data_IF_510658838636
#
_entry.id   IF_510658838636
#
_cell.length_a   1.000
_cell.length_b   1.000
_cell.length_c   1.000
_cell.angle_alpha   90.00
_cell.angle_beta   90.00
_cell.angle_gamma   90.00
#
_symmetry.space_group_name_H-M   'P 1'
#
loop_
_entity.id
_entity.type
_entity.pdbx_description
1 polymer ?
#
# COMPACT_ATOMS: atom_id res chain seq x y z
N UNK A 1 -2.47 14.86 19.50
CA UNK A 1 -3.29 15.33 18.62
C UNK A 1 -3.51 13.35 18.73
N UNK A 2 -4.85 12.97 18.55
CA UNK A 2 -5.32 11.86 18.55
C UNK A 2 -5.22 11.42 17.61
N UNK A 3 -4.53 10.64 17.13
CA UNK A 3 -4.06 9.56 16.00
C UNK A 3 -4.74 8.08 16.05
N UNK A 4 -6.14 8.13 15.38
CA UNK A 4 -6.53 6.96 15.10
C UNK A 4 -6.25 6.26 13.98
N UNK A 5 -5.29 5.40 14.36
CA UNK A 5 -5.00 4.38 12.57
C UNK A 5 -5.96 3.34 12.45
N UNK A 6 -6.40 3.47 11.80
CA UNK A 6 -6.78 2.12 11.39
C UNK A 6 -6.10 1.20 10.26
N UNK A 7 -5.44 -0.26 10.83
CA UNK A 7 -4.10 -0.92 10.55
C UNK A 7 -5.04 -2.21 9.59
N UNK A 8 -4.51 -1.97 8.62
CA UNK A 8 -5.12 -2.83 7.66
C UNK A 8 -3.39 -3.46 7.42
N UNK A 9 -3.68 -4.57 7.75
CA UNK A 9 -2.72 -5.39 7.36
C UNK A 9 -2.53 -6.55 5.78
N UNK A 10 -1.69 -7.12 5.46
CA UNK A 10 -1.47 -7.81 3.64
C UNK A 10 -2.29 -8.82 3.91
N UNK A 11 -2.75 -9.31 5.03
CA UNK A 11 -3.18 -10.53 4.99
C UNK A 11 -4.99 -10.36 5.72
N UNK A 12 -5.51 -9.34 4.98
CA UNK A 12 -6.86 -8.91 5.32
C UNK A 12 -7.60 -10.02 5.71
N UNK A 13 -7.53 -11.64 5.21
CA UNK A 13 -8.45 -12.67 5.30
C UNK A 13 -8.16 -13.37 6.73
N UNK A 14 -6.92 -13.21 7.30
CA UNK A 14 -7.23 -13.80 8.67
C UNK A 14 -7.09 -13.23 9.85
N UNK A 15 -8.27 -13.22 10.41
CA UNK A 15 -8.95 -12.62 11.82
C UNK A 15 -8.29 -12.74 12.58
N UNK A 16 -7.10 -14.06 13.11
CA UNK A 16 -6.60 -13.91 13.98
C UNK A 16 -5.23 -13.24 13.84
N UNK A 17 -4.45 -13.11 13.02
CA UNK A 17 -3.12 -12.26 12.59
C UNK A 17 -4.11 -10.54 12.76
N UNK A 18 -5.26 -10.30 12.21
CA UNK A 18 -5.65 -8.85 12.53
C UNK A 18 -5.94 -8.67 13.83
N UNK A 19 -6.65 -9.71 14.63
CA UNK A 19 -6.82 -9.34 16.21
C UNK A 19 -5.39 -9.69 17.05
N UNK A 20 -4.61 -10.03 16.76
CA UNK A 20 -3.58 -10.09 17.11
C UNK A 20 -2.70 -8.82 16.91
N UNK A 21 -2.92 -8.61 16.01
CA UNK A 21 -2.35 -6.82 15.07
C UNK A 21 -3.02 -6.01 15.98
N UNK A 22 -4.14 -5.60 16.57
CA UNK A 22 -5.11 -5.10 16.99
C UNK A 22 -4.25 -4.85 18.63
N UNK A 23 -4.40 -6.26 19.04
CA UNK A 23 -4.30 -5.98 20.26
C UNK A 23 -2.55 -5.16 20.90
N UNK A 24 -1.35 -5.61 19.89
CA UNK A 24 -0.44 -5.06 20.20
C UNK A 24 -0.38 -3.71 19.51
N UNK A 25 -0.88 -3.07 18.65
CA UNK A 25 -0.92 -1.92 18.41
C UNK A 25 -1.71 -1.34 19.77
N UNK A 26 -2.96 -1.58 20.36
CA UNK A 26 -3.20 -1.24 21.11
C UNK A 26 -2.65 -0.87 22.37
N UNK A 27 -2.07 -1.84 22.84
CA UNK A 27 -1.39 -2.11 24.05
C UNK A 27 0.26 -1.32 24.05
N UNK A 28 0.66 -1.41 22.67
CA UNK A 28 1.82 -0.17 22.57
C UNK A 28 1.78 1.50 22.40
N UNK A 29 0.29 1.69 21.81
CA UNK A 29 0.28 3.10 21.62
C UNK A 29 -1.06 3.87 22.49
N UNK A 30 -1.85 2.88 22.89
CA UNK A 30 -2.80 3.13 23.47
C UNK A 30 -4.09 3.62 22.54
N UNK A 31 -3.84 3.78 21.39
CA UNK A 31 -5.04 3.81 20.73
C UNK A 31 -5.86 2.88 19.98
N UNK A 32 -7.64 3.12 19.30
CA UNK A 32 -8.15 2.12 19.08
C UNK A 32 -8.06 1.63 17.78
N UNK A 33 -8.43 0.46 17.61
CA UNK A 33 -7.88 -0.10 16.45
C UNK A 33 -9.18 -1.16 15.98
N UNK A 34 -9.84 -1.17 14.99
CA UNK A 34 -10.82 -1.76 14.23
C UNK A 34 -10.27 -2.70 13.39
N UNK A 35 -10.06 -3.77 13.36
CA UNK A 35 -9.93 -4.99 12.33
C UNK A 35 -10.83 -5.52 11.81
N UNK A 36 -11.06 -5.57 10.67
CA UNK A 36 -11.84 -5.62 9.53
C UNK A 36 -11.47 -6.91 8.22
N UNK A 37 -11.85 -7.75 8.65
CA UNK A 37 -11.11 -9.07 7.75
C UNK A 37 -12.19 -8.57 6.13
N UNK A 38 -11.63 -8.44 5.07
CA UNK A 38 -11.77 -8.08 3.88
C UNK A 38 -11.07 -9.20 2.44
N UNK A 39 -11.66 -9.56 1.82
CA UNK A 39 -10.37 -10.01 0.49
C UNK A 39 -10.94 -9.06 -0.64
N UNK A 40 -9.90 -8.61 -1.04
CA UNK A 40 -10.11 -7.66 -2.02
C UNK A 40 -9.34 -8.21 -3.14
N UNK A 41 -9.57 -9.75 -3.28
CA UNK A 41 -8.88 -10.40 -4.86
C UNK A 41 -9.58 -10.89 -5.27
N UNK A 42 -11.07 -11.00 -4.69
CA UNK A 42 -12.38 -11.54 -5.33
C UNK A 42 -13.07 -11.45 -6.61
N UNK A 43 -12.55 -10.64 -7.23
CA UNK A 43 -13.31 -9.86 -8.74
C UNK A 43 -14.43 -9.18 -8.14
N UNK A 44 -15.42 -9.31 -8.83
CA UNK A 44 -16.59 -8.70 -8.71
C UNK A 44 -17.15 -8.40 -7.44
N UNK A 45 -16.54 -8.96 -6.66
CA UNK A 45 -17.18 -8.62 -5.38
C UNK A 45 -16.39 -7.57 -4.69
N UNK A 46 -15.42 -7.29 -5.37
CA UNK A 46 -14.27 -6.29 -4.25
C UNK A 46 -14.94 -5.15 -4.25
N UNK A 47 -15.55 -4.30 -4.57
CA UNK A 47 -16.72 -3.15 -4.50
C UNK A 47 -17.05 -2.82 -3.31
N UNK A 48 -18.25 -4.38 -3.10
CA UNK A 48 -18.88 -4.22 -2.11
C UNK A 48 -17.60 -4.93 -0.67
N UNK A 49 -16.98 -5.41 -0.76
CA UNK A 49 -16.28 -5.61 0.51
C UNK A 49 -15.57 -4.65 1.21
N UNK A 50 -14.91 -3.53 -0.23
CA UNK A 50 -14.35 -1.94 0.43
C UNK A 50 -15.60 -1.36 0.68
N UNK A 51 -16.73 -1.23 0.55
CA UNK A 51 -17.36 -0.52 0.98
C UNK A 51 -18.53 -0.78 2.26
N UNK A 52 -17.91 -2.16 2.64
CA UNK A 52 -18.26 -2.87 3.87
C UNK A 52 -17.06 -2.48 4.87
N UNK A 53 -15.91 -2.37 4.71
CA UNK A 53 -14.67 -1.89 5.18
C UNK A 53 -14.53 -0.53 5.62
N UNK A 54 -15.06 0.69 4.53
CA UNK A 54 -15.31 2.06 4.67
C UNK A 54 -16.17 2.08 6.04
N UNK A 55 -17.38 1.45 5.44
CA UNK A 55 -18.95 1.76 6.37
C UNK A 55 -18.19 1.50 8.03
N UNK A 56 -17.58 -0.20 8.28
CA UNK A 56 -17.54 -0.11 9.43
C UNK A 56 -16.59 0.61 10.34
N UNK A 57 -15.46 1.19 9.34
CA UNK A 57 -14.44 2.56 10.06
C UNK A 57 -15.46 4.01 10.25
N UNK A 58 -16.28 4.51 9.26
CA UNK A 58 -17.22 5.44 9.51
C UNK A 58 -18.12 5.34 10.87
N UNK A 59 -18.81 3.86 10.53
CA UNK A 59 -19.36 3.97 11.69
C UNK A 59 -18.66 4.06 13.21
N UNK A 60 -17.51 3.34 13.26
CA UNK A 60 -16.37 3.47 14.83
C UNK A 60 -16.22 4.31 14.85
N UNK A 61 -15.51 5.46 13.97
CA UNK A 61 -14.64 6.29 14.32
C UNK A 61 -14.96 7.68 14.03
N UNK A 62 -16.24 8.00 12.81
CA UNK A 62 -17.18 8.88 12.88
C UNK A 62 -16.55 9.77 11.15
N UNK A 63 -15.18 9.85 11.13
CA UNK A 63 -14.04 9.79 10.35
C UNK A 63 -13.16 9.56 9.47
N UNK A 64 -12.67 9.65 8.28
CA UNK A 64 -11.71 9.23 7.60
C UNK A 64 -10.53 10.39 7.56
N UNK A 65 -8.93 10.66 7.85
CA UNK A 65 -8.19 11.68 7.48
C UNK A 65 -6.92 10.76 6.58
N UNK A 66 -7.06 9.84 6.59
CA UNK A 66 -5.82 9.03 5.67
C UNK A 66 -6.08 8.19 5.21
N UNK A 67 -5.73 8.00 4.44
CA UNK A 67 -6.11 6.57 3.72
C UNK A 67 -4.89 6.00 2.88
N UNK A 68 -4.09 4.51 3.20
CA UNK A 68 -2.90 4.01 3.16
C UNK A 68 -3.52 2.88 2.14
N UNK A 69 -3.40 2.84 0.76
CA UNK A 69 -3.53 1.20 -0.02
C UNK A 69 -2.10 0.57 0.08
N UNK A 70 -2.04 -0.35 0.68
CA UNK A 70 -0.69 -1.17 0.64
C UNK A 70 -0.96 -2.58 0.20
N UNK A 71 -2.11 -2.90 0.49
CA UNK A 71 -2.60 -4.43 0.48
C UNK A 71 -2.11 -4.81 -0.77
N UNK A 72 -1.59 -5.91 -1.70
CA UNK A 72 -2.01 -6.46 -2.81
C UNK A 72 -1.23 -7.79 -2.68
N UNK A 73 -2.17 -8.52 -3.54
CA UNK A 73 -1.38 -10.08 -3.80
C UNK A 73 -0.97 -10.38 -5.45
N UNK A 74 0.45 -11.01 -5.82
CA UNK A 74 0.87 -11.20 -7.06
C UNK A 74 1.44 -12.65 -7.16
N UNK A 75 1.73 -12.98 -8.40
CA UNK A 75 2.24 -14.09 -8.76
C UNK A 75 3.73 -13.39 -9.19
N UNK A 76 4.88 -13.95 -8.57
CA UNK A 76 6.01 -13.28 -8.67
C UNK A 76 7.17 -14.68 -9.40
N UNK A 77 8.18 -14.29 -10.37
CA UNK A 77 9.18 -14.77 -10.91
C UNK A 77 8.54 -15.69 -11.68
N UNK A 78 7.49 -15.41 -12.44
CA UNK A 78 6.45 -15.89 -13.52
C UNK A 78 6.73 -15.24 -14.59
N UNK A 79 7.52 -15.55 -15.96
CA UNK A 79 7.30 -14.97 -17.29
C UNK A 79 6.12 -14.53 -18.16
N UNK A 80 5.93 -13.01 -19.13
CA UNK A 80 5.12 -12.61 -19.67
C UNK A 80 4.48 -13.84 -20.32
N UNK A 81 5.10 -14.76 -21.44
CA UNK A 81 4.89 -15.33 -21.85
C UNK A 81 3.81 -16.42 -21.27
N UNK A 82 4.79 -16.93 -19.98
CA UNK A 82 4.00 -18.05 -19.05
C UNK A 82 2.94 -17.47 -17.95
N UNK A 83 2.69 -16.20 -17.68
CA UNK A 83 1.62 -15.58 -17.20
C UNK A 83 0.46 -15.97 -17.27
N UNK A 84 -0.78 -16.51 -16.81
CA UNK A 84 -1.70 -16.86 -16.84
C UNK A 84 -3.22 -15.64 -16.51
N UNK A 85 -3.88 -16.02 -16.79
CA UNK A 85 -4.93 -14.50 -16.75
C UNK A 85 -5.11 -14.41 -15.41
N UNK A 86 -5.36 -15.86 -14.55
CA UNK A 86 -5.72 -15.45 -13.26
C UNK A 86 -5.02 -15.03 -12.21
N UNK A 87 -3.59 -15.39 -12.59
CA UNK A 87 -2.23 -14.59 -12.15
C UNK A 87 -2.35 -13.16 -12.23
N UNK A 88 -2.87 -12.29 -13.56
CA UNK A 88 -2.69 -11.29 -13.80
C UNK A 88 -4.05 -10.34 -12.96
N UNK A 89 -4.84 -11.72 -13.16
CA UNK A 89 -6.02 -10.61 -12.65
C UNK A 89 -6.18 -10.86 -11.06
N UNK A 90 -4.89 -11.99 -10.18
CA UNK A 90 -4.89 -11.57 -8.93
C UNK A 90 -4.12 -9.86 -8.66
N UNK A 91 -3.65 -10.09 -9.56
CA UNK A 91 -2.34 -8.64 -9.16
C UNK A 91 -3.53 -7.57 -9.52
N UNK A 92 -4.15 -6.81 -10.24
CA UNK A 92 -4.85 -6.66 -11.11
C UNK A 92 -5.97 -5.90 -10.15
N UNK A 93 -6.81 -7.04 -9.52
CA UNK A 93 -7.65 -7.07 -8.81
C UNK A 93 -7.76 -6.57 -7.33
N UNK A 94 -6.41 -7.41 -6.57
CA UNK A 94 -5.95 -7.13 -5.60
C UNK A 94 -5.15 -6.34 -5.38
N UNK A 95 -4.52 -5.19 -6.28
CA UNK A 95 -4.09 -4.14 -6.20
C UNK A 95 -4.77 -2.70 -6.93
N UNK A 96 -5.28 -3.07 -8.53
CA UNK A 96 -5.32 -1.63 -9.14
C UNK A 96 -6.81 -1.71 -8.76
N UNK A 97 -7.67 -2.32 -8.84
CA UNK A 97 -9.13 -2.55 -8.26
C UNK A 97 -9.30 -1.75 -6.91
N UNK A 98 -8.81 -2.77 -6.00
CA UNK A 98 -8.92 -2.02 -4.80
C UNK A 98 -8.85 -0.85 -3.99
N UNK A 99 -7.13 -0.37 -4.82
CA UNK A 99 -7.15 1.03 -5.02
C UNK A 99 -8.06 1.90 -5.21
N UNK A 100 -9.18 1.28 -6.56
CA UNK A 100 -9.71 2.57 -6.95
C UNK A 100 -11.13 2.50 -6.05
N UNK A 101 -11.45 1.27 -5.56
CA UNK A 101 -12.52 0.86 -4.45
C UNK A 101 -12.74 1.87 -3.59
N UNK A 102 -11.40 1.69 -2.69
CA UNK A 102 -11.29 2.42 -1.58
C UNK A 102 -11.04 3.98 -1.60
N UNK A 103 -10.22 4.01 -2.28
CA UNK A 103 -10.19 5.65 -2.87
C UNK A 103 -11.91 6.46 -3.32
N UNK A 104 -12.51 6.02 -3.97
CA UNK A 104 -13.76 6.66 -4.20
C UNK A 104 -14.83 6.29 -3.35
N UNK A 105 -14.77 5.20 -2.60
CA UNK A 105 -15.17 4.91 -1.34
C UNK A 105 -15.00 6.16 -0.03
N UNK A 106 -13.71 6.39 0.16
CA UNK A 106 -13.11 6.74 1.18
C UNK A 106 -13.34 8.69 0.61
N UNK A 107 -13.70 9.14 -0.79
CA UNK A 107 -13.78 10.37 -1.33
C UNK A 107 -14.36 11.51 -0.74
N UNK A 108 -15.85 11.30 0.06
CA UNK A 108 -16.60 11.96 0.62
C UNK A 108 -16.42 12.46 1.85
N UNK A 109 -15.72 11.37 2.65
CA UNK A 109 -14.75 11.60 4.09
C UNK A 109 -13.64 12.49 4.10
N UNK A 110 -12.54 11.80 2.83
CA UNK A 110 -11.17 12.70 3.07
C UNK A 110 -11.45 14.14 2.40
N UNK A 111 -12.45 14.51 2.16
CA UNK A 111 -13.05 15.88 1.23
C UNK A 111 -13.59 16.93 2.75
N UNK A 112 -14.31 16.08 3.17
CA UNK A 112 -14.83 16.55 4.58
C UNK A 112 -13.77 16.73 5.27
N UNK A 113 -12.62 15.79 5.19
CA UNK A 113 -11.06 16.19 6.38
C UNK A 113 -10.26 17.05 6.13
N UNK A 114 -10.14 17.19 4.92
CA UNK A 114 -9.59 17.60 3.74
C UNK A 114 -8.05 17.03 4.09
N UNK A 115 -8.44 15.45 3.55
CA UNK A 115 -7.46 14.01 4.26
C UNK A 115 -6.01 13.87 3.25
N UNK A 116 -5.28 12.85 3.32
CA UNK A 116 -4.29 12.59 2.59
C UNK A 116 -4.64 11.04 2.33
N UNK A 117 -4.43 11.00 1.00
CA UNK A 117 -4.17 9.27 0.47
C UNK A 117 -2.28 8.91 0.21
N UNK A 118 -2.39 8.10 0.73
CA UNK A 118 -0.77 7.43 0.33
C UNK A 118 -1.28 6.41 -0.50
N UNK A 119 -0.70 5.63 -1.89
CA UNK A 119 -0.91 4.69 -2.49
C UNK A 119 0.44 3.96 -2.40
N UNK A 120 0.70 2.58 -2.42
CA UNK A 120 1.90 1.69 -2.70
C UNK A 120 1.77 1.52 -3.95
N UNK A 121 3.47 1.88 -4.67
CA UNK A 121 3.72 1.34 -6.02
C UNK A 121 4.70 0.96 -5.91
N UNK A 122 5.69 0.56 -6.76
CA UNK A 122 6.77 -0.39 -6.74
C UNK A 122 7.82 0.17 -7.79
N UNK A 123 8.91 -0.14 -7.11
CA UNK A 123 10.34 0.45 -8.31
C UNK A 123 10.33 -1.10 -9.68
N UNK A 124 9.73 -1.90 -8.62
CA UNK A 124 9.60 -2.87 -10.63
C UNK A 124 8.81 -2.29 -11.50
N UNK A 125 7.56 -1.73 -11.51
CA UNK A 125 7.14 -1.30 -12.44
C UNK A 125 7.78 0.22 -13.52
N UNK A 126 8.37 0.80 -12.65
CA UNK A 126 9.18 1.96 -13.13
C UNK A 126 10.56 1.54 -13.85
N UNK A 127 11.36 -0.03 -13.59
CA UNK A 127 12.51 -0.40 -14.15
C UNK A 127 12.26 -1.70 -15.03
N UNK A 128 11.28 -2.03 -14.87
CA UNK A 128 10.44 -3.55 -15.98
C UNK A 128 11.42 -4.72 -14.96
N UNK A 129 10.95 -5.03 -13.74
CA UNK A 129 11.65 -5.92 -13.35
C UNK A 129 10.99 -7.37 -13.72
N UNK A 130 12.09 -8.37 -13.89
CA UNK A 130 12.18 -9.39 -14.51
C UNK A 130 10.94 -10.51 -13.98
N UNK A 131 10.24 -11.24 -14.39
CA UNK A 131 9.19 -12.05 -13.93
C UNK A 131 7.80 -10.76 -13.12
N UNK A 132 7.44 -9.67 -13.09
CA UNK A 132 6.42 -9.01 -12.73
C UNK A 132 5.78 -8.31 -13.30
N UNK A 133 5.67 -9.11 -14.15
CA UNK A 133 4.78 -8.26 -15.37
C UNK A 133 3.03 -7.85 -14.93
N UNK A 134 2.22 -8.87 -14.43
CA UNK A 134 1.25 -8.26 -13.47
C UNK A 134 1.27 -7.17 -12.72
N UNK A 135 2.05 -7.56 -11.59
CA UNK A 135 2.49 -6.70 -10.23
C UNK A 135 3.08 -5.19 -10.77
N UNK A 136 3.70 -5.35 -11.78
CA UNK A 136 4.25 -4.19 -12.56
C UNK A 136 3.22 -3.17 -12.94
N UNK A 137 2.15 -3.41 -14.29
CA UNK A 137 1.06 -3.19 -14.82
C UNK A 137 0.12 -2.40 -13.88
N UNK A 138 0.15 -3.63 -12.65
CA UNK A 138 -0.87 -2.71 -11.37
C UNK A 138 -0.43 -1.48 -10.57
N UNK A 139 0.81 -1.81 -10.26
CA UNK A 139 1.51 -0.77 -9.42
C UNK A 139 1.73 0.53 -10.76
N UNK A 140 1.79 0.58 -11.99
CA UNK A 140 1.77 1.52 -12.54
C UNK A 140 0.20 2.10 -13.25
N UNK A 141 -0.69 1.41 -13.05
CA UNK A 141 -1.55 2.00 -13.34
C UNK A 141 -2.70 2.71 -12.27
N UNK A 142 -2.15 2.11 -10.48
CA UNK A 142 -2.08 2.51 -9.26
C UNK A 142 -2.06 4.16 -9.28
N UNK A 143 -0.15 3.84 -10.09
CA UNK A 143 0.49 5.63 -10.75
C UNK A 143 -0.42 6.57 -11.39
N UNK A 144 -0.70 6.06 -12.14
CA UNK A 144 -1.86 6.65 -13.44
C UNK A 144 -3.08 7.32 -12.70
N UNK A 145 -3.67 6.29 -11.82
CA UNK A 145 -4.78 6.63 -10.80
C UNK A 145 -4.17 7.99 -9.63
N UNK A 146 -3.28 7.54 -8.94
CA UNK A 146 -2.72 8.99 -8.16
C UNK A 146 -3.08 9.99 -8.95
N UNK A 147 -2.27 10.15 -9.70
CA UNK A 147 -1.57 11.51 -10.51
C UNK A 147 -3.20 12.40 -10.71
N UNK A 148 -4.09 11.34 -11.60
CA UNK A 148 -5.50 11.87 -12.25
C UNK A 148 -6.01 12.49 -10.96
N UNK A 149 -6.26 11.51 -9.48
CA UNK A 149 -6.52 11.82 -8.09
C UNK A 149 -6.18 13.11 -7.63
N UNK A 150 -4.94 13.29 -7.58
CA UNK A 150 -4.55 14.56 -7.44
C UNK A 150 -4.59 15.72 -8.17
N UNK A 151 -5.08 16.02 -8.77
CA UNK A 151 -5.51 16.78 -10.21
C UNK A 151 -6.98 17.09 -9.85
N UNK A 152 -7.73 15.95 -9.30
CA UNK A 152 -8.86 15.81 -9.41
C UNK A 152 -9.63 16.39 -7.98
N UNK A 153 -8.94 16.24 -7.21
CA UNK A 153 -8.85 16.21 -5.78
C UNK A 153 -8.34 17.41 -5.17
N UNK A 154 -7.53 17.93 -5.62
CA UNK A 154 -6.71 19.20 -4.89
C UNK A 154 -7.41 20.60 -4.68
N UNK A 155 -8.91 20.95 -5.06
CA UNK A 155 -9.48 21.71 -4.91
C UNK A 155 -10.49 21.67 -3.94
N UNK A 156 -10.64 19.90 -3.36
CA UNK A 156 -10.98 20.01 -1.99
C UNK A 156 -10.03 19.46 -1.10
N UNK A 157 -8.97 20.19 -1.29
CA UNK A 157 -7.62 19.91 -0.59
C UNK A 157 -6.96 18.48 0.07
N UNK A 158 -7.86 17.73 -0.72
CA UNK A 158 -6.96 16.19 -0.91
C UNK A 158 -5.93 16.14 -1.54
N UNK A 159 -4.73 15.62 -0.37
CA UNK A 159 -3.49 15.67 -1.24
C UNK A 159 -2.72 14.03 -1.46
N UNK A 160 -2.84 13.41 -2.63
CA UNK A 160 -2.88 11.78 -3.23
C UNK A 160 -1.10 12.18 -3.50
N UNK A 161 -0.71 10.83 -3.46
CA UNK A 161 0.86 10.23 -3.15
C UNK A 161 0.90 9.33 -3.33
N UNK A 162 2.32 8.84 -4.05
CA UNK A 162 2.75 7.37 -3.98
C UNK A 162 3.59 7.42 -3.08
N UNK A 163 4.33 6.18 -2.40
CA UNK A 163 5.12 5.49 -1.95
C UNK A 163 5.82 4.33 -2.56
N UNK A 164 7.03 4.33 -2.89
CA UNK A 164 7.58 3.18 -3.60
C UNK A 164 8.99 2.53 -2.44
N UNK A 165 8.47 1.80 -1.77
CA UNK A 165 9.76 1.18 -0.51
C UNK A 165 10.54 0.21 -1.11
N UNK A 166 11.89 0.26 -0.58
CA UNK A 166 12.56 -1.02 -0.92
C UNK A 166 12.50 -1.08 0.79
N UNK A 167 11.97 -2.34 1.09
CA UNK A 167 11.76 -2.65 2.59
C UNK A 167 12.56 -3.59 2.78
N UNK A 168 12.60 -3.96 4.14
CA UNK A 168 12.85 -5.72 4.33
C UNK A 168 11.73 -6.27 5.06
N UNK A 169 11.31 -7.57 4.45
CA UNK A 169 9.59 -8.03 4.99
C UNK A 169 10.07 -9.22 4.82
N UNK A 170 9.27 -9.82 5.70
CA UNK A 170 8.94 -11.66 6.32
C UNK A 170 8.92 -12.02 5.01
N UNK A 171 8.64 -11.50 3.91
CA UNK A 171 8.68 -12.71 2.56
C UNK A 171 10.21 -12.39 1.67
N UNK A 172 10.63 -11.12 2.17
CA UNK A 172 12.21 -11.21 1.66
C UNK A 172 13.57 -11.97 2.24
N UNK A 173 12.72 -11.64 4.01
CA UNK A 173 13.48 -13.11 4.99
C UNK A 173 13.27 -14.39 4.40
N UNK A 174 12.15 -14.77 4.32
CA UNK A 174 12.19 -16.21 4.24
C UNK A 174 12.42 -16.62 2.45
N UNK A 175 12.70 -16.05 1.81
CA UNK A 175 13.83 -16.32 0.61
C UNK A 175 14.88 -16.18 0.96
N UNK A 176 15.77 -15.15 1.52
CA UNK A 176 16.98 -15.83 1.91
C UNK A 176 17.08 -16.68 2.99
N UNK A 177 16.31 -17.13 3.97
CA UNK A 177 16.41 -18.54 4.60
C UNK A 177 16.51 -19.61 3.82
N UNK A 178 15.07 -19.74 2.43
CA UNK A 178 15.24 -21.24 2.08
C UNK A 178 16.07 -20.84 0.71
N UNK A 179 16.72 -19.92 0.25
CA UNK A 179 17.57 -19.91 -0.98
C UNK A 179 18.62 -18.87 -0.55
N UNK A 180 19.28 -18.93 -0.34
CA UNK A 180 20.68 -17.94 0.25
C UNK A 180 21.26 -17.39 -0.80
N UNK A 181 21.51 -19.05 -1.70
CA UNK A 181 22.61 -18.45 -2.82
C UNK A 181 21.70 -17.86 -4.48
N UNK A 182 20.23 -17.73 -4.49
CA UNK A 182 19.32 -17.18 -5.16
C UNK A 182 19.31 -16.07 -4.39
N UNK A 183 19.24 -15.53 -3.24
CA UNK A 183 19.15 -13.98 -2.79
C UNK A 183 20.83 -13.81 -3.34
N UNK A 184 21.49 -14.16 -2.59
CA UNK A 184 22.66 -13.48 -3.00
C UNK A 184 23.07 -13.11 -4.26
N UNK A 185 22.65 -14.25 -5.11
CA UNK A 185 22.28 -13.54 -6.51
C UNK A 185 21.86 -12.48 -7.01
N UNK A 186 20.37 -12.65 -6.33
CA UNK A 186 19.57 -11.91 -7.09
C UNK A 186 18.97 -10.41 -6.42
N UNK A 187 19.25 -10.05 -5.26
CA UNK A 187 18.73 -9.36 -4.42
C UNK A 187 20.39 -8.25 -3.89
N UNK A 188 20.29 -7.16 -4.62
CA UNK A 188 21.13 -6.15 -4.33
C UNK A 188 20.87 -4.99 -2.86
N UNK A 189 21.83 -5.19 -2.48
CA UNK A 189 22.00 -4.00 -1.25
C UNK A 189 21.99 -2.83 -1.71
N UNK A 190 21.51 -2.11 -1.29
CA UNK A 190 20.67 -0.23 -1.65
C UNK A 190 22.20 0.68 -0.66
N UNK A 191 22.29 1.47 -1.65
CA UNK A 191 23.92 2.31 -0.71
C UNK A 191 23.81 3.18 0.11
N UNK A 192 22.63 2.86 1.15
CA UNK A 192 22.22 2.68 1.83
C UNK A 192 22.86 1.86 3.21
N UNK A 193 23.00 0.57 2.81
CA UNK A 193 23.68 -0.52 2.85
C UNK A 193 22.55 -1.52 3.82
N UNK A 194 21.55 -1.15 3.75
CA UNK A 194 19.99 -2.11 4.17
C UNK A 194 19.50 -1.77 3.42
N UNK A 195 18.34 -2.62 3.57
CA UNK A 195 16.77 -2.78 3.32
C UNK A 195 15.99 -1.85 4.11
N UNK A 196 14.78 -0.66 3.88
CA UNK A 196 14.31 -0.22 4.86
C UNK A 196 13.69 -0.92 6.20
N UNK A 197 13.87 -0.70 7.24
CA UNK A 197 12.95 -1.53 7.97
C UNK A 197 11.46 -0.58 7.97
N UNK A 198 10.58 -1.84 8.02
CA UNK A 198 8.94 -1.37 7.95
C UNK A 198 8.43 -0.52 8.64
N UNK A 199 8.78 -0.11 9.84
CA UNK A 199 7.99 0.24 10.77
C UNK A 199 8.88 1.82 10.85
N UNK A 200 10.23 2.05 11.32
CA UNK A 200 10.96 2.85 11.72
C UNK A 200 11.18 3.93 10.44
N UNK A 201 11.44 3.55 9.33
CA UNK A 201 12.09 4.01 7.89
C UNK A 201 10.94 3.96 7.24
N UNK A 202 9.74 3.29 6.70
CA UNK A 202 8.46 3.14 5.85
C UNK A 202 7.18 3.51 6.68
N UNK A 203 6.79 3.17 7.73
CA UNK A 203 5.96 3.27 8.32
C UNK A 203 5.61 4.93 8.73
N UNK A 204 6.74 5.52 9.55
CA UNK A 204 6.89 7.08 9.80
C UNK A 204 7.02 7.90 8.93
N UNK A 205 7.68 6.99 7.55
CA UNK A 205 7.63 7.91 6.50
C UNK A 205 6.20 8.40 5.60
N UNK A 206 5.93 7.92 6.21
CA UNK A 206 3.81 7.49 5.14
C UNK A 206 3.69 8.52 6.70
N UNK A 207 3.54 8.58 7.86
CA UNK A 207 2.87 9.04 9.26
C UNK A 207 3.35 10.74 8.53
N UNK A 208 4.47 11.39 8.34
CA UNK A 208 4.95 12.32 7.94
C UNK A 208 4.20 12.69 6.94
N UNK A 209 4.22 12.39 5.89
CA UNK A 209 4.01 12.10 4.37
C UNK A 209 2.03 12.50 4.72
N UNK A 210 1.27 12.11 5.42
CA UNK A 210 -0.13 12.75 6.40
C UNK A 210 -0.36 13.48 6.68
N UNK A 211 0.67 14.34 7.54
CA UNK A 211 0.84 15.74 8.10
C UNK A 211 0.63 16.85 7.42
N UNK A 212 -0.08 17.82 8.71
CA UNK A 212 -0.18 18.97 7.75
C UNK A 212 0.84 20.00 6.85
N UNK A 213 2.01 19.35 7.26
CA UNK A 213 3.48 20.18 7.10
C UNK A 213 3.42 19.39 5.20
N UNK A 214 3.15 18.78 5.09
CA UNK A 214 3.46 18.15 3.43
C UNK A 214 2.16 17.98 2.40
N UNK A 215 0.80 19.07 3.06
CA UNK A 215 -0.52 19.15 2.42
C UNK A 215 -0.21 19.71 0.56
N UNK A 216 0.84 20.31 0.46
CA UNK A 216 1.44 20.66 -0.99
C UNK A 216 1.91 19.91 -1.78
N UNK A 217 2.35 18.99 -1.10
CA UNK A 217 2.79 17.63 -1.95
C UNK A 217 1.57 17.05 -2.34
N UNK A 218 1.68 16.70 -3.31
CA UNK A 218 0.27 16.04 -4.10
C UNK A 218 0.43 15.63 -5.83
N UNK A 219 0.11 14.80 -6.06
CA UNK A 219 0.92 13.80 -7.00
C UNK A 219 2.38 12.95 -7.60
N UNK A 220 2.81 13.12 -6.54
CA UNK A 220 4.24 12.48 -6.22
C UNK A 220 4.38 11.09 -6.40
N UNK A 221 5.70 10.92 -6.84
CA UNK A 221 6.23 9.61 -6.33
C UNK A 221 7.30 9.71 -5.63
N UNK A 222 7.48 9.16 -4.33
CA UNK A 222 8.18 9.45 -3.37
C UNK A 222 9.05 7.60 -3.14
N UNK A 223 10.23 7.77 -3.38
CA UNK A 223 10.89 6.77 -3.32
C UNK A 223 11.66 5.97 -2.18
N UNK A 224 11.29 5.36 -1.25
CA UNK A 224 12.20 5.11 0.03
C UNK A 224 12.88 4.03 -0.36
N UNK A 225 14.10 3.97 -0.99
CA UNK A 225 14.79 2.86 -1.48
C UNK A 225 16.18 3.65 -0.99
N UNK A 226 16.42 3.95 -0.14
CA UNK A 226 17.64 4.22 0.45
C UNK A 226 19.36 4.26 -0.79
N UNK A 227 18.80 5.36 -2.05
CA UNK A 227 19.56 5.14 -2.86
C UNK A 227 19.42 4.22 -3.92
N UNK A 228 18.50 3.02 -4.06
CA UNK A 228 18.88 2.05 -4.99
C UNK A 228 17.91 3.05 -6.48
N UNK A 229 17.10 3.84 -6.24
CA UNK A 229 15.90 3.92 -7.40
C UNK A 229 16.62 5.02 -7.50
N UNK A 230 17.58 5.92 -7.56
CA UNK A 230 18.61 7.07 -8.50
C UNK A 230 18.00 7.42 -9.49
N UNK A 231 17.31 8.28 -9.82
CA UNK A 231 16.85 8.36 -11.18
C UNK A 231 17.09 10.36 -11.51
N UNK A 232 17.54 10.16 -12.98
CA UNK A 232 17.46 11.52 -13.27
C UNK A 232 16.27 13.04 -12.90
#
# INVERSE_FOLDING_TARGET
GDWSSDVCSSDLRNVKKLEDAKEELERLYGIKVLPVAADVSAGSDNETAVQNVVKQAVDTFGRIDVLINNAQASASGVTLEDHTTEQFDLAVYSGLYAVFYYMKACYPYLKETKGSVINFASGAGLFGNFGQCAYAAAKEGIRGLTRVAATEWGPDGINVNIVCPLAWTAQLENFEKQYPDAFKANVKMPPAGHYGNVESEIGRACVQLSSPDFKFMSGETITLEGGMGLRP
#
